data_IF_196631862791
#
_entry.id   IF_196631862791
#
_cell.length_a   1.000
_cell.length_b   1.000
_cell.length_c   1.000
_cell.angle_alpha   90.00
_cell.angle_beta   90.00
_cell.angle_gamma   90.00
#
_symmetry.space_group_name_H-M   'P 1'
#
loop_
_entity.id
_entity.type
_entity.pdbx_description
1 polymer ?
#
# COMPACT_ATOMS: atom_id res chain seq x y z
N UNK A 1 -77.23 -16.47 2.49
CA UNK A 1 -76.69 -15.55 3.60
C UNK A 1 -77.15 -14.03 3.51
N UNK A 2 -76.32 -13.83 4.56
CA UNK A 2 -77.27 -12.26 5.01
C UNK A 2 -76.04 -10.95 4.34
N UNK A 3 -76.20 -10.00 4.11
CA UNK A 3 -75.93 -8.68 3.57
C UNK A 3 -74.33 -9.14 4.16
N UNK A 4 -74.28 -8.78 5.48
CA UNK A 4 -73.07 -8.63 7.21
C UNK A 4 -72.51 -9.70 6.80
N UNK A 5 -72.67 -10.81 6.50
CA UNK A 5 -71.81 -11.92 6.40
C UNK A 5 -71.11 -12.24 5.16
N UNK A 6 -71.82 -11.49 4.19
CA UNK A 6 -70.68 -11.14 2.88
C UNK A 6 -69.71 -10.11 3.26
N UNK A 7 -70.12 -8.99 3.39
CA UNK A 7 -69.46 -7.79 3.71
C UNK A 7 -68.35 -8.20 4.36
N UNK A 8 -68.25 -8.86 5.35
CA UNK A 8 -67.39 -9.46 7.18
C UNK A 8 -66.35 -10.62 6.09
N UNK A 9 -66.81 -11.50 4.92
CA UNK A 9 -66.04 -12.55 4.35
C UNK A 9 -64.89 -11.69 3.14
N UNK A 10 -65.82 -10.55 2.89
CA UNK A 10 -64.81 -9.68 1.50
C UNK A 10 -63.87 -9.36 2.19
N UNK A 11 -64.15 -8.22 3.47
CA UNK A 11 -62.94 -7.85 4.06
C UNK A 11 -61.68 -8.59 4.74
N UNK A 12 -62.27 -10.01 5.49
CA UNK A 12 -61.65 -11.06 5.66
C UNK A 12 -60.82 -11.45 4.80
N UNK A 13 -61.32 -11.71 3.69
CA UNK A 13 -60.24 -11.95 2.41
C UNK A 13 -59.44 -11.22 1.85
N UNK A 14 -59.75 -9.49 1.71
CA UNK A 14 -59.18 -8.75 1.81
C UNK A 14 -57.72 -8.77 2.92
N UNK A 15 -58.05 -8.66 4.25
CA UNK A 15 -56.86 -8.78 4.75
C UNK A 15 -55.80 -9.68 4.75
N UNK A 16 -56.47 -10.77 4.18
CA UNK A 16 -55.43 -12.21 4.09
C UNK A 16 -54.75 -11.77 2.81
N UNK A 17 -55.23 -11.04 1.64
CA UNK A 17 -54.51 -11.46 0.60
C UNK A 17 -53.89 -9.88 1.41
N UNK A 18 -54.17 -8.61 1.61
CA UNK A 18 -52.72 -8.03 1.80
C UNK A 18 -51.58 -8.15 2.99
N UNK A 19 -52.35 -9.52 3.66
CA UNK A 19 -51.22 -9.75 4.80
C UNK A 19 -50.21 -10.63 4.02
N UNK A 20 -50.84 -11.46 3.18
CA UNK A 20 -49.77 -12.04 2.15
C UNK A 20 -48.80 -11.44 1.24
N UNK A 21 -49.12 -10.16 0.56
CA UNK A 21 -48.05 -9.70 -0.38
C UNK A 21 -47.57 -9.06 0.69
N UNK A 22 -47.87 -8.44 1.74
CA UNK A 22 -46.48 -7.70 2.25
C UNK A 22 -45.81 -9.54 3.08
N UNK A 23 -46.00 -10.53 2.98
CA UNK A 23 -44.68 -11.57 3.71
C UNK A 23 -43.95 -11.57 2.29
N UNK A 24 -44.65 -11.91 0.71
CA UNK A 24 -43.73 -12.17 0.31
C UNK A 24 -43.21 -10.73 -0.41
N UNK A 25 -43.60 -9.83 -0.37
CA UNK A 25 -42.29 -8.60 -0.85
C UNK A 25 -41.11 -8.71 0.40
N UNK A 26 -41.75 -8.92 1.63
CA UNK A 26 -40.65 -8.71 2.48
C UNK A 26 -39.44 -9.52 2.29
N UNK A 27 -40.03 -11.13 2.21
CA UNK A 27 -39.40 -12.81 1.89
C UNK A 27 -38.39 -12.26 0.67
N UNK A 28 -38.80 -11.11 -0.45
CA UNK A 28 -38.22 -10.91 -1.74
C UNK A 28 -37.07 -9.74 -1.33
N UNK A 29 -37.57 -8.64 -0.23
CA UNK A 29 -36.22 -7.72 0.18
C UNK A 29 -35.36 -8.33 0.83
N UNK A 30 -35.30 -9.32 1.35
CA UNK A 30 -34.58 -10.05 2.10
C UNK A 30 -33.59 -10.70 1.30
N UNK A 31 -34.09 -11.57 0.01
CA UNK A 31 -33.20 -11.80 -1.02
C UNK A 31 -32.31 -10.71 -1.44
N UNK A 32 -32.51 -9.51 -1.56
CA UNK A 32 -31.98 -8.94 -1.92
C UNK A 32 -30.79 -8.54 -1.31
N UNK A 33 -31.32 -8.15 0.08
CA UNK A 33 -30.46 -7.54 1.37
C UNK A 33 -29.32 -8.41 1.73
N UNK A 34 -29.25 -9.78 1.39
CA UNK A 34 -28.37 -10.76 1.56
C UNK A 34 -27.72 -10.95 0.45
N UNK A 35 -27.94 -10.81 -0.89
CA UNK A 35 -27.17 -10.81 -2.01
C UNK A 35 -26.46 -10.00 -2.17
N UNK A 36 -26.83 -8.66 -1.47
CA UNK A 36 -25.83 -7.42 -1.19
C UNK A 36 -25.02 -7.73 -0.16
N UNK A 37 -25.13 -8.43 0.37
CA UNK A 37 -24.34 -8.20 1.93
C UNK A 37 -23.25 -9.56 1.26
N UNK A 38 -23.37 -10.53 0.66
CA UNK A 38 -22.50 -11.54 0.43
C UNK A 38 -21.66 -10.93 -0.63
N UNK A 39 -22.30 -10.12 -1.36
CA UNK A 39 -21.26 -9.32 -2.81
C UNK A 39 -20.00 -8.52 -1.52
N UNK A 40 -20.84 -7.34 -0.81
CA UNK A 40 -19.80 -6.80 -0.14
C UNK A 40 -19.19 -7.35 0.72
N UNK A 41 -19.13 -8.69 1.12
CA UNK A 41 -18.42 -9.55 1.72
C UNK A 41 -17.09 -10.06 1.21
N UNK A 42 -17.41 -10.59 -0.17
CA UNK A 42 -16.47 -11.21 -0.93
C UNK A 42 -15.70 -9.83 -1.52
N UNK A 43 -16.08 -9.16 -1.56
CA UNK A 43 -15.40 -7.56 -2.27
C UNK A 43 -14.30 -7.06 -0.91
N UNK A 44 -14.86 -7.53 0.14
CA UNK A 44 -13.96 -7.11 0.86
C UNK A 44 -12.30 -7.97 1.49
N UNK A 45 -13.06 -8.93 1.22
CA UNK A 45 -12.14 -10.51 1.30
C UNK A 45 -11.15 -10.14 0.16
N UNK A 46 -11.61 -9.94 -1.00
CA UNK A 46 -10.51 -10.14 -2.14
C UNK A 46 -9.57 -8.65 -1.86
N UNK A 47 -9.73 -7.47 -1.21
CA UNK A 47 -9.41 -6.44 -1.38
C UNK A 47 -8.52 -6.70 -0.05
N UNK A 48 -8.53 -7.36 1.03
CA UNK A 48 -7.66 -7.95 2.59
C UNK A 48 -7.12 -8.97 1.70
N UNK A 49 -7.40 -10.09 0.91
CA UNK A 49 -6.12 -10.75 0.26
C UNK A 49 -4.93 -10.11 -0.08
N UNK A 50 -5.56 -8.83 -1.57
CA UNK A 50 -4.82 -8.37 -1.92
C UNK A 50 -3.67 -7.28 -1.44
N UNK A 51 -4.20 -6.70 -0.66
CA UNK A 51 -3.52 -5.61 0.88
C UNK A 51 -2.48 -6.97 1.59
N UNK A 52 -2.53 -8.39 2.08
CA UNK A 52 -1.93 -9.27 2.43
C UNK A 52 -1.03 -9.58 1.64
N UNK A 53 -1.23 -10.07 0.08
CA UNK A 53 -0.06 -10.29 -0.94
C UNK A 53 0.67 -8.83 -0.91
N UNK A 54 0.26 -7.74 -1.45
CA UNK A 54 1.34 -6.62 -1.17
C UNK A 54 2.67 -6.38 -0.13
N UNK A 55 1.39 -6.74 0.92
CA UNK A 55 2.10 -6.72 2.11
C UNK A 55 3.36 -7.71 2.32
N UNK A 56 2.90 -9.29 1.88
CA UNK A 56 3.81 -10.54 2.09
C UNK A 56 5.29 -9.68 1.29
N UNK A 57 4.85 -9.26 -0.36
CA UNK A 57 6.06 -8.70 -1.15
C UNK A 57 7.14 -7.86 -0.66
N UNK A 58 6.35 -6.63 0.29
CA UNK A 58 7.24 -5.25 0.85
C UNK A 58 8.03 -6.00 1.87
N UNK A 59 7.42 -7.31 2.88
CA UNK A 59 8.07 -8.01 3.51
C UNK A 59 9.41 -8.64 3.27
N UNK A 60 9.04 -9.26 1.77
CA UNK A 60 10.18 -10.13 1.17
C UNK A 60 11.37 -9.43 0.95
N UNK A 61 11.15 -7.91 0.29
CA UNK A 61 11.94 -7.16 -0.27
C UNK A 61 13.00 -6.52 1.04
N UNK A 62 12.24 -6.27 2.13
CA UNK A 62 12.89 -5.80 3.43
C UNK A 62 13.94 -6.18 3.98
N UNK A 63 13.37 -8.02 4.06
CA UNK A 63 14.04 -9.04 4.54
C UNK A 63 15.48 -9.18 3.88
N UNK A 64 15.31 -9.41 2.27
CA UNK A 64 16.35 -9.27 1.17
C UNK A 64 17.58 -8.27 1.83
N UNK A 65 17.04 -6.78 1.54
CA UNK A 65 17.67 -5.72 1.65
C UNK A 65 18.43 -5.84 3.26
N UNK A 66 17.50 -6.72 4.13
CA UNK A 66 18.33 -6.54 5.81
C UNK A 66 19.68 -7.97 5.38
N UNK A 67 19.11 -8.85 4.82
CA UNK A 67 20.28 -9.73 4.66
C UNK A 67 21.38 -9.87 3.47
N UNK A 68 21.10 -9.08 2.65
CA UNK A 68 22.42 -8.17 1.94
C UNK A 68 23.48 -7.46 3.12
N UNK A 69 22.77 -6.59 3.96
CA UNK A 69 23.13 -5.88 4.62
C UNK A 69 24.23 -6.68 5.63
N UNK A 70 24.05 -7.42 6.31
CA UNK A 70 24.55 -8.83 7.27
C UNK A 70 25.64 -9.13 6.18
N UNK A 71 25.72 -9.71 4.94
CA UNK A 71 26.83 -9.98 4.39
C UNK A 71 28.02 -9.28 3.63
N UNK A 72 27.42 -7.78 3.90
CA UNK A 72 28.33 -6.67 3.42
C UNK A 72 28.87 -6.59 5.13
N UNK A 73 29.79 -6.80 5.91
CA UNK A 73 29.95 -6.47 6.76
C UNK A 73 29.86 -5.18 7.64
N UNK A 74 29.54 -4.85 8.50
CA UNK A 74 29.67 -3.55 9.24
C UNK A 74 30.70 -3.06 9.08
N UNK A 75 31.52 -2.67 7.95
CA UNK A 75 32.46 -1.50 7.61
C UNK A 75 32.36 -0.35 8.94
N UNK A 76 32.21 -0.28 9.85
CA UNK A 76 31.98 0.93 10.54
C UNK A 76 33.74 1.87 10.17
N UNK A 77 32.72 3.08 9.62
CA UNK A 77 33.71 3.69 8.96
C UNK A 77 34.78 4.31 9.75
N UNK A 78 35.66 4.53 9.13
CA UNK A 78 37.05 4.88 9.27
C UNK A 78 37.11 5.81 10.09
N UNK A 79 37.88 6.16 11.21
CA UNK A 79 37.84 7.09 12.02
C UNK A 79 38.32 8.11 10.67
N UNK A 80 38.11 9.85 11.09
CA UNK A 80 38.88 10.49 9.89
C UNK A 80 40.72 10.50 10.39
N UNK A 81 40.90 9.92 11.81
CA UNK A 81 42.55 10.16 12.08
C UNK A 81 42.84 9.13 11.27
N UNK A 82 42.37 7.67 11.20
CA UNK A 82 42.81 6.83 10.55
C UNK A 82 43.00 7.02 8.49
N UNK A 83 41.95 7.82 7.92
CA UNK A 83 42.36 8.53 6.77
C UNK A 83 43.05 9.22 6.33
N UNK A 84 43.38 9.87 7.19
CA UNK A 84 44.46 10.67 7.18
C UNK A 84 45.65 10.51 7.26
N UNK A 85 46.27 9.20 8.32
CA UNK A 85 47.51 8.70 8.37
C UNK A 85 47.83 7.25 7.77
N UNK A 86 46.95 7.17 6.82
CA UNK A 86 46.94 5.71 5.59
C UNK A 86 47.56 6.32 4.63
N UNK A 87 48.56 6.09 4.17
CA UNK A 87 49.31 6.26 2.54
C UNK A 87 48.88 6.03 1.73
N UNK A 88 47.70 5.23 1.82
CA UNK A 88 46.83 4.69 0.61
C UNK A 88 45.81 5.42 0.49
N UNK A 89 45.35 6.45 0.92
CA UNK A 89 44.22 7.55 1.39
C UNK A 89 44.40 8.51 -0.09
N UNK A 90 42.84 8.39 -0.63
CA UNK A 90 42.95 9.72 -1.03
C UNK A 90 43.51 11.00 -1.00
N UNK A 91 43.35 11.34 0.37
CA UNK A 91 43.65 13.00 0.89
C UNK A 91 45.31 12.57 1.13
N UNK A 92 46.38 11.18 0.87
CA UNK A 92 47.46 11.31 1.16
C UNK A 92 47.93 12.45 0.14
N UNK A 93 47.65 12.02 -0.91
CA UNK A 93 47.75 12.45 -2.82
C UNK A 93 47.65 13.88 -3.18
N UNK A 94 46.38 14.58 -2.43
CA UNK A 94 45.95 15.85 -2.60
C UNK A 94 47.23 16.78 -2.35
N UNK A 95 47.96 16.89 -1.42
CA UNK A 95 49.19 17.61 -0.87
C UNK A 95 50.34 17.92 -1.72
N UNK A 96 50.38 16.56 -2.71
CA UNK A 96 51.70 16.91 -3.12
C UNK A 96 51.75 17.93 -4.52
N UNK A 97 50.66 18.42 -5.06
CA UNK A 97 50.70 19.79 -6.34
C UNK A 97 50.36 20.75 -5.98
N UNK A 98 50.49 21.54 -4.67
CA UNK A 98 49.94 22.52 -3.98
C UNK A 98 51.55 23.80 -4.36
N UNK A 99 52.73 23.42 -4.45
CA UNK A 99 54.05 23.93 -3.66
C UNK A 99 54.42 24.57 -4.70
N UNK A 100 54.01 23.74 -6.40
CA UNK A 100 54.50 23.89 -7.34
C UNK A 100 53.29 24.60 -8.60
N UNK A 101 52.04 25.52 -8.05
CA UNK A 101 51.22 25.76 -8.48
C UNK A 101 51.34 27.94 -8.59
N UNK A 102 52.46 28.11 -8.26
CA UNK A 102 53.07 29.20 -8.21
C UNK A 102 53.57 29.66 -9.68
N UNK A 103 53.11 29.14 -11.26
CA UNK A 103 53.38 29.18 -12.71
C UNK A 103 52.52 29.13 -13.52
N UNK A 104 51.79 30.05 -14.21
CA UNK A 104 51.11 29.43 -15.34
C UNK A 104 49.87 28.84 -15.05
N UNK A 105 48.79 29.42 -15.28
CA UNK A 105 48.27 29.07 -16.77
C UNK A 105 46.42 30.43 -16.41
N UNK A 106 46.48 31.49 -17.25
CA UNK A 106 44.93 31.79 -18.13
C UNK A 106 44.57 30.73 -18.60
N UNK A 107 43.37 30.20 -18.48
CA UNK A 107 42.35 29.21 -18.77
C UNK A 107 40.94 29.04 -18.48
N UNK A 108 40.19 29.94 -18.67
CA UNK A 108 39.04 29.64 -18.82
C UNK A 108 38.37 28.19 -19.45
N UNK A 109 37.86 27.25 -18.33
CA UNK A 109 37.12 26.40 -19.06
C UNK A 109 36.01 26.05 -18.04
N UNK A 110 34.87 27.07 -17.89
CA UNK A 110 33.62 26.42 -17.23
C UNK A 110 33.28 25.49 -18.01
N UNK A 111 33.13 24.43 -17.33
CA UNK A 111 32.05 23.23 -17.75
C UNK A 111 31.13 23.42 -16.93
N UNK A 112 29.68 23.18 -18.06
CA UNK A 112 28.36 23.01 -17.21
C UNK A 112 27.94 22.32 -16.70
N UNK A 113 27.67 22.62 -15.26
CA UNK A 113 26.85 21.14 -14.10
C UNK A 113 25.78 20.93 -14.83
N UNK A 114 25.59 19.79 -15.45
CA UNK A 114 24.20 19.51 -16.06
C UNK A 114 23.35 18.91 -15.00
N UNK A 115 22.50 19.25 -14.45
CA UNK A 115 21.18 18.92 -13.84
C UNK A 115 20.58 18.28 -14.21
#
# INVERSE_FOLDING_TARGET
MTEFQKIFLFYVFLYFLFKGVMYVALYVALIIAEKIARQRLEHFRRLHRKEKAAERERWKVAYSLHDKKKVVPNIQPLDISQLVNNPNSFTAYSQVNTSNRHKHYAGNRVYPFVS
#
